data_IF_977334222128
#
_entry.id   IF_977334222128
#
_cell.length_a   1.000
_cell.length_b   1.000
_cell.length_c   1.000
_cell.angle_alpha   90.00
_cell.angle_beta   90.00
_cell.angle_gamma   90.00
#
_symmetry.space_group_name_H-M   'P 1'
#
loop_
_entity.id
_entity.type
_entity.pdbx_description
1 polymer ?
#
# COMPACT_ATOMS: atom_id res chain seq x y z
N UNK A 1 -19.87 -7.08 67.11
CA UNK A 1 -20.36 -7.53 68.37
C UNK A 1 -20.14 -8.01 69.27
N UNK A 2 -20.16 -9.66 69.15
CA UNK A 2 -18.49 -10.22 70.03
C UNK A 2 -17.52 -10.52 70.18
N UNK A 3 -17.05 -9.52 69.54
CA UNK A 3 -15.32 -9.60 69.48
C UNK A 3 -14.98 -7.68 70.27
N UNK A 4 -15.95 -7.12 70.56
CA UNK A 4 -15.96 -5.95 71.49
C UNK A 4 -16.52 -6.21 72.18
N UNK A 5 -16.82 -7.41 73.07
CA UNK A 5 -17.29 -7.17 74.14
C UNK A 5 -16.26 -8.05 75.16
N UNK A 6 -15.34 -8.95 74.03
CA UNK A 6 -14.53 -9.46 74.88
C UNK A 6 -12.89 -8.97 75.14
N UNK A 7 -13.23 -7.76 74.22
CA UNK A 7 -12.29 -6.92 74.29
C UNK A 7 -11.90 -5.90 75.78
N UNK A 8 -13.23 -5.91 76.01
CA UNK A 8 -13.02 -4.70 76.90
C UNK A 8 -12.74 -5.74 78.74
N UNK A 9 -12.50 -6.96 78.70
CA UNK A 9 -12.00 -7.20 79.96
C UNK A 9 -10.64 -7.59 80.13
N UNK A 10 -9.95 -7.35 78.58
CA UNK A 10 -8.78 -7.68 78.67
C UNK A 10 -7.61 -7.06 79.20
N UNK A 11 -5.85 -7.24 80.01
CA UNK A 11 -5.32 -6.98 79.92
C UNK A 11 -4.68 -6.20 79.49
N UNK A 12 -3.66 -4.67 79.81
CA UNK A 12 -2.86 -4.21 78.97
C UNK A 12 -1.79 -5.15 78.20
N UNK A 13 -1.09 -6.01 78.39
CA UNK A 13 -0.21 -7.19 78.27
C UNK A 13 -1.14 -7.55 77.38
N UNK A 14 -2.24 -7.96 77.42
CA UNK A 14 -3.38 -9.08 76.43
C UNK A 14 -3.30 -7.82 75.17
N UNK A 15 -3.74 -6.88 74.95
CA UNK A 15 -3.87 -6.19 73.77
C UNK A 15 -2.82 -5.58 73.44
N UNK A 16 -1.62 -5.39 73.87
CA UNK A 16 0.17 -5.73 72.98
C UNK A 16 0.22 -6.31 72.51
N UNK A 17 -0.20 -7.70 72.90
CA UNK A 17 0.28 -8.95 72.12
C UNK A 17 -0.78 -9.21 70.96
N UNK A 18 -2.20 -8.34 71.33
CA UNK A 18 -2.39 -9.01 70.25
C UNK A 18 -2.57 -7.95 69.06
N UNK A 19 -2.03 -6.56 69.44
CA UNK A 19 -1.38 -5.88 68.57
C UNK A 19 -0.49 -5.71 67.83
N UNK A 20 0.65 -6.71 68.17
CA UNK A 20 1.71 -7.64 67.55
C UNK A 20 1.22 -8.64 66.92
N UNK A 21 0.40 -9.75 67.18
CA UNK A 21 -0.18 -10.64 65.85
C UNK A 21 -0.98 -9.82 64.82
N UNK A 22 -1.35 -8.90 65.19
CA UNK A 22 -2.10 -7.71 63.95
C UNK A 22 -1.07 -6.95 62.88
N UNK A 23 0.16 -6.55 63.87
CA UNK A 23 0.90 -6.23 63.26
C UNK A 23 1.99 -6.86 62.41
N UNK A 24 2.00 -8.23 62.48
CA UNK A 24 2.54 -9.49 62.02
C UNK A 24 1.94 -9.70 60.62
N UNK A 25 0.53 -9.72 60.39
CA UNK A 25 -0.58 -10.16 59.17
C UNK A 25 0.20 -9.52 58.11
N UNK A 26 -0.07 -10.20 57.43
CA UNK A 26 0.00 -10.35 55.67
C UNK A 26 -1.08 -9.25 54.86
N UNK A 27 -2.19 -9.20 55.37
CA UNK A 27 -3.46 -8.70 55.26
C UNK A 27 -3.90 -7.57 55.97
N UNK A 28 -3.42 -6.44 55.88
CA UNK A 28 -3.37 -5.30 56.78
C UNK A 28 -4.91 -4.16 56.54
N UNK A 29 -5.50 -4.59 55.83
CA UNK A 29 -6.70 -4.12 55.56
C UNK A 29 -7.62 -4.33 56.45
N UNK A 30 -7.79 -5.95 56.57
CA UNK A 30 -8.31 -6.47 57.43
C UNK A 30 -8.07 -6.85 59.04
N UNK A 31 -6.77 -6.38 58.94
CA UNK A 31 -5.96 -5.47 60.40
C UNK A 31 -6.37 -4.93 60.78
N UNK A 32 -6.48 -4.25 60.24
CA UNK A 32 -7.10 -2.45 60.45
C UNK A 32 -8.29 -1.93 61.14
N UNK A 33 -9.32 -2.96 60.61
CA UNK A 33 -10.55 -2.40 61.56
C UNK A 33 -10.27 -2.79 62.91
N UNK A 34 -9.68 -4.30 63.11
CA UNK A 34 -9.37 -5.40 64.72
C UNK A 34 -8.30 -4.53 65.30
N UNK A 35 -7.40 -3.52 64.68
CA UNK A 35 -6.20 -2.94 65.53
C UNK A 35 -6.79 -1.80 66.09
N UNK A 36 -8.51 -1.14 64.94
CA UNK A 36 -8.51 0.23 66.05
C UNK A 36 -9.49 -0.01 67.17
N UNK A 37 -9.97 -1.85 67.02
CA UNK A 37 -10.51 -1.85 67.46
C UNK A 37 -10.20 -2.23 69.15
N UNK A 38 -8.72 -2.78 68.74
CA UNK A 38 -7.61 -2.82 70.06
C UNK A 38 -7.56 -1.23 70.38
N UNK A 39 -7.07 -0.76 70.03
CA UNK A 39 -6.70 0.80 70.38
C UNK A 39 -8.02 1.40 71.27
N UNK A 40 -8.85 1.19 70.34
CA UNK A 40 -10.03 2.05 71.66
C UNK A 40 -10.27 1.00 73.05
N UNK A 41 -10.25 -0.11 72.88
CA UNK A 41 -10.62 -1.22 74.37
C UNK A 41 -8.76 -0.56 75.04
N UNK A 42 -7.79 -0.32 74.97
CA UNK A 42 -6.59 0.06 75.15
C UNK A 42 -6.92 1.22 76.11
N UNK A 43 -7.33 2.47 74.96
CA UNK A 43 -7.92 3.79 75.57
C UNK A 43 -8.47 4.18 76.39
N UNK A 44 -9.73 3.09 76.64
CA UNK A 44 -10.43 2.79 77.25
C UNK A 44 -10.19 2.26 79.08
N UNK A 45 -9.12 1.30 79.04
CA UNK A 45 -8.42 0.53 80.20
C UNK A 45 -7.33 2.15 80.61
N UNK A 46 -6.70 2.73 79.83
CA UNK A 46 -6.31 4.03 80.40
C UNK A 46 -6.66 5.10 81.27
N UNK A 47 -7.80 5.11 80.64
CA UNK A 47 -8.71 6.00 80.86
C UNK A 47 -9.54 5.47 82.39
N UNK A 48 -9.98 4.20 82.72
CA UNK A 48 -10.19 3.84 83.63
C UNK A 48 -9.43 3.65 84.76
N UNK A 49 -7.90 3.23 84.15
CA UNK A 49 -6.59 3.57 84.99
C UNK A 49 -7.26 5.06 86.24
N UNK A 50 -7.10 6.31 85.27
CA UNK A 50 -6.80 7.19 85.56
C UNK A 50 -8.31 8.17 86.28
N UNK A 51 -9.04 7.69 86.11
CA UNK A 51 -10.26 7.74 87.65
C UNK A 51 -10.29 6.77 88.53
N UNK A 52 -9.76 6.05 88.57
CA UNK A 52 -8.88 5.09 89.69
C UNK A 52 -7.98 5.99 90.84
N UNK A 53 -7.05 6.90 90.61
CA UNK A 53 -6.14 7.29 91.21
C UNK A 53 -6.65 8.31 92.11
N UNK A 54 -7.03 8.23 93.77
CA UNK A 54 -7.91 9.15 94.91
C UNK A 54 -6.85 10.18 94.61
N UNK A 55 -7.46 11.58 94.62
CA UNK A 55 -7.02 12.69 94.81
C UNK A 55 -6.62 13.17 96.13
N UNK A 56 -4.96 13.33 96.06
CA UNK A 56 -4.16 13.41 96.90
C UNK A 56 -4.62 14.84 97.74
N UNK A 57 -5.46 14.71 98.83
CA UNK A 57 -6.01 16.14 99.79
C UNK A 57 -4.48 16.46 100.33
N UNK A 58 -4.54 18.13 99.77
CA UNK A 58 -3.22 18.62 100.48
C UNK A 58 -4.68 19.59 101.74
N UNK A 59 -4.28 19.23 103.12
CA UNK A 59 -4.65 19.87 104.06
C UNK A 59 -4.35 21.57 104.24
N UNK A 60 -5.44 22.40 104.64
CA UNK A 60 -4.67 23.48 104.62
C UNK A 60 -4.02 24.38 106.10
N UNK A 61 -3.08 25.15 105.39
CA UNK A 61 -2.30 25.61 107.03
C UNK A 61 -2.55 26.89 106.68
N UNK A 62 -2.77 27.45 107.84
CA UNK A 62 -3.88 28.99 108.28
C UNK A 62 -2.68 29.76 108.35
N UNK A 63 -3.12 30.98 108.30
CA UNK A 63 -2.69 32.31 108.73
C UNK A 63 -1.62 32.86 109.09
N UNK A 64 -0.91 34.36 109.02
CA UNK A 64 -0.62 34.91 109.10
C UNK A 64 -0.21 36.57 108.23
N UNK A 65 -1.32 36.93 108.40
CA UNK A 65 -0.76 38.88 108.45
C UNK A 65 0.41 39.26 107.79
N UNK A 66 -0.06 40.63 107.24
CA UNK A 66 0.81 41.66 106.96
C UNK A 66 0.48 42.04 105.51
N UNK A 67 -0.31 43.42 105.93
CA UNK A 67 -0.25 44.63 104.34
C UNK A 67 0.33 45.03 103.18
N UNK A 68 0.65 45.36 102.57
CA UNK A 68 0.68 46.35 101.62
C UNK A 68 1.28 46.38 100.33
N UNK A 69 0.63 47.19 99.56
CA UNK A 69 1.09 48.06 98.34
C UNK A 69 1.37 47.10 97.03
N UNK A 70 0.58 47.30 96.21
CA UNK A 70 0.70 47.91 95.29
C UNK A 70 1.62 47.04 93.51
N UNK A 71 0.49 47.37 92.73
CA UNK A 71 0.87 47.16 91.54
C UNK A 71 1.27 46.36 90.37
N UNK A 72 1.02 46.11 89.65
CA UNK A 72 0.96 45.97 87.93
C UNK A 72 2.21 44.45 87.50
N UNK A 73 1.14 43.75 87.11
CA UNK A 73 1.51 43.04 85.84
C UNK A 73 0.68 41.65 85.45
N UNK A 74 -0.05 41.68 85.16
CA UNK A 74 -0.80 40.42 84.29
C UNK A 74 -0.21 39.27 84.16
N UNK A 75 0.60 38.43 84.36
CA UNK A 75 0.55 37.05 83.97
C UNK A 75 0.45 35.72 84.67
N UNK A 76 -0.92 35.55 84.12
CA UNK A 76 -1.82 33.72 84.89
C UNK A 76 -0.42 33.07 84.80
N UNK A 77 -0.12 32.28 85.46
CA UNK A 77 0.55 30.93 85.92
C UNK A 77 -0.23 29.90 84.62
N UNK A 78 0.89 29.81 83.74
CA UNK A 78 0.32 28.25 83.11
C UNK A 78 0.54 27.04 83.94
N UNK A 79 -0.96 26.61 84.04
CA UNK A 79 -0.78 24.70 85.00
C UNK A 79 -0.23 24.31 83.88
N UNK A 80 1.19 23.92 84.32
CA UNK A 80 1.71 23.31 83.41
C UNK A 80 1.12 21.82 83.96
N UNK A 81 0.13 21.15 83.13
CA UNK A 81 -0.53 20.09 82.68
C UNK A 81 0.41 19.17 82.85
N UNK A 82 0.83 17.87 83.76
CA UNK A 82 1.62 17.28 83.90
C UNK A 82 1.73 16.13 83.22
N UNK A 83 1.72 15.98 81.92
CA UNK A 83 1.42 14.82 80.88
C UNK A 83 1.73 13.57 82.31
N UNK A 84 0.94 12.76 82.07
CA UNK A 84 1.06 11.44 82.28
C UNK A 84 2.10 10.81 82.37
N UNK A 85 2.80 10.04 83.35
CA UNK A 85 3.81 8.91 82.98
C UNK A 85 3.54 7.70 82.65
N UNK A 86 3.77 7.93 81.17
CA UNK A 86 3.30 6.85 80.60
C UNK A 86 4.03 5.88 80.94
N UNK A 87 3.58 4.63 81.52
CA UNK A 87 4.24 3.34 81.72
C UNK A 87 4.79 2.69 80.12
N UNK A 88 5.70 1.24 80.51
CA UNK A 88 6.45 0.78 79.62
C UNK A 88 5.53 0.64 79.06
N UNK A 89 4.39 -0.16 79.29
CA UNK A 89 3.56 -1.08 78.64
C UNK A 89 2.49 -0.07 77.41
N UNK A 90 1.89 1.14 78.30
CA UNK A 90 1.84 2.52 77.17
C UNK A 90 2.89 3.04 76.30
N UNK A 91 4.17 3.22 76.58
CA UNK A 91 5.53 3.04 75.30
C UNK A 91 5.46 2.45 74.34
N UNK A 92 5.63 0.96 75.06
CA UNK A 92 5.29 -0.19 74.09
C UNK A 92 4.12 -0.56 73.15
N UNK A 93 2.52 -0.23 73.32
CA UNK A 93 1.62 -0.25 72.79
C UNK A 93 1.61 1.21 71.79
N UNK A 94 2.46 2.30 71.91
CA UNK A 94 2.31 3.41 71.40
C UNK A 94 3.65 2.81 70.12
N UNK A 95 4.76 2.71 70.27
CA UNK A 95 5.50 2.22 69.01
C UNK A 95 5.07 1.26 68.38
N UNK A 96 4.38 0.19 68.72
CA UNK A 96 3.60 -0.90 67.68
C UNK A 96 2.17 -0.37 66.89
N UNK A 97 1.52 0.82 67.42
CA UNK A 97 0.35 1.39 66.79
C UNK A 97 1.18 2.41 65.47
N UNK A 98 2.14 2.82 66.29
CA UNK A 98 2.99 4.07 64.85
C UNK A 98 3.64 3.11 63.72
N UNK A 99 4.30 1.92 64.44
CA UNK A 99 4.78 1.30 63.67
C UNK A 99 3.93 0.35 62.45
N UNK A 100 2.79 0.25 62.91
CA UNK A 100 1.78 -0.46 62.21
C UNK A 100 0.90 0.73 61.30
N UNK A 101 0.50 1.84 62.06
CA UNK A 101 0.30 2.69 60.93
C UNK A 101 1.34 3.26 59.92
N UNK A 102 2.77 3.29 60.33
CA UNK A 102 3.89 3.55 59.09
C UNK A 102 4.01 2.32 57.86
N UNK A 103 3.81 1.46 58.23
CA UNK A 103 3.54 -0.05 57.44
C UNK A 103 2.29 0.16 56.69
N UNK A 104 0.49 0.41 56.94
CA UNK A 104 0.09 1.00 56.28
C UNK A 104 -0.27 2.13 55.56
N UNK A 105 0.34 3.20 55.98
CA UNK A 105 0.80 4.09 54.77
C UNK A 105 1.54 3.99 54.03
N UNK A 106 2.74 3.27 53.91
CA UNK A 106 3.81 2.61 53.31
C UNK A 106 3.34 1.83 52.24
N UNK A 107 2.20 0.67 52.19
CA UNK A 107 1.51 0.17 51.90
C UNK A 107 0.43 1.00 50.84
N UNK A 108 -0.09 1.87 51.48
CA UNK A 108 -1.37 2.89 50.42
C UNK A 108 -0.30 3.63 49.67
N UNK A 109 1.19 4.09 50.24
CA UNK A 109 1.62 4.97 49.17
C UNK A 109 1.91 4.07 48.02
N UNK A 110 2.31 2.89 48.51
CA UNK A 110 2.78 2.23 47.18
C UNK A 110 2.02 1.93 46.44
N UNK A 111 0.76 1.49 46.69
CA UNK A 111 -0.40 1.27 45.74
C UNK A 111 -0.61 2.55 45.59
N UNK A 112 -1.18 3.46 45.72
CA UNK A 112 -1.43 4.99 45.07
C UNK A 112 -0.19 5.67 43.76
N UNK A 113 1.03 4.69 44.55
CA UNK A 113 2.02 5.24 43.28
C UNK A 113 2.01 4.27 42.10
N UNK A 114 1.50 3.38 42.22
CA UNK A 114 1.32 1.80 41.33
C UNK A 114 0.04 2.37 40.45
N UNK A 115 -1.00 2.83 41.04
CA UNK A 115 -2.22 3.35 40.65
C UNK A 115 -1.96 4.10 39.87
N UNK A 116 -1.55 5.46 40.20
CA UNK A 116 -0.84 6.44 39.00
C UNK A 116 0.03 6.33 38.05
N UNK A 117 0.69 5.48 38.16
CA UNK A 117 1.66 4.66 37.32
C UNK A 117 0.84 4.26 36.25
N UNK A 118 0.06 3.14 36.74
CA UNK A 118 -1.14 2.29 35.90
C UNK A 118 -1.57 3.43 34.57
N UNK A 119 -2.26 4.54 35.30
CA UNK A 119 -2.98 5.63 35.06
C UNK A 119 -2.21 5.97 34.20
N UNK A 120 -0.94 6.70 34.17
CA UNK A 120 -0.13 7.24 33.19
C UNK A 120 0.15 6.24 31.94
N UNK A 121 0.59 4.48 32.46
CA UNK A 121 0.41 3.94 31.20
C UNK A 121 -0.69 3.78 30.22
N UNK A 122 -1.96 4.00 31.09
CA UNK A 122 -3.11 3.33 30.27
C UNK A 122 -3.45 4.73 29.33
N UNK A 123 -3.44 6.08 29.94
CA UNK A 123 -3.00 7.07 28.84
C UNK A 123 -2.04 6.80 28.20
N UNK A 124 -0.88 6.91 28.63
CA UNK A 124 0.35 6.43 27.55
C UNK A 124 -0.35 5.66 26.15
N UNK A 125 -1.04 4.56 26.29
CA UNK A 125 -1.81 3.66 25.57
C UNK A 125 -2.79 3.93 24.38
N UNK A 126 -3.63 5.02 25.12
CA UNK A 126 -4.91 5.95 24.25
C UNK A 126 -4.31 6.72 23.56
N UNK A 127 -2.89 7.49 24.01
CA UNK A 127 -2.55 8.47 22.74
C UNK A 127 -1.07 7.93 22.01
N UNK A 128 -1.07 6.52 21.82
CA UNK A 128 -0.67 5.58 20.44
C UNK A 128 -1.80 5.00 19.37
N UNK A 129 -2.98 4.99 20.42
CA UNK A 129 -3.86 4.88 19.77
C UNK A 129 -4.57 5.88 19.03
N UNK A 130 -4.92 6.60 19.69
CA UNK A 130 -5.22 8.21 18.96
C UNK A 130 -4.19 8.58 17.64
N UNK A 131 -2.92 8.85 18.31
CA UNK A 131 -1.80 8.76 16.93
C UNK A 131 -2.71 7.27 15.99
N UNK A 132 -2.29 6.12 15.93
CA UNK A 132 -2.81 5.10 15.23
C UNK A 132 -4.36 5.40 14.17
N UNK A 133 -5.09 6.07 15.01
CA UNK A 133 -6.33 6.63 14.09
C UNK A 133 -6.36 7.52 12.82
N UNK A 134 -5.32 8.42 13.58
CA UNK A 134 -5.20 10.03 12.17
C UNK A 134 -3.56 9.61 12.10
N UNK A 135 -2.67 8.86 11.76
CA UNK A 135 -1.27 8.60 11.19
C UNK A 135 -1.69 7.41 10.26
N UNK A 136 -2.35 6.11 10.63
CA UNK A 136 -1.85 5.37 9.74
C UNK A 136 -2.83 4.98 8.70
N UNK A 137 -2.14 4.77 7.23
CA UNK A 137 -3.09 4.69 5.99
C UNK A 137 -3.27 3.28 5.67
N UNK A 138 -2.46 2.23 6.51
CA UNK A 138 -2.93 0.76 5.78
C UNK A 138 -3.08 0.22 6.96
N UNK A 139 -4.51 -0.17 6.84
CA UNK A 139 -5.55 -1.28 7.71
C UNK A 139 -4.79 -2.33 8.04
N UNK A 140 -4.19 -3.34 7.56
CA UNK A 140 -3.58 -4.04 8.13
C UNK A 140 -2.60 -4.00 9.23
N UNK A 141 -1.79 -3.03 9.03
CA UNK A 141 -0.74 -2.55 9.70
C UNK A 141 -1.73 -1.99 11.20
N UNK A 142 -2.51 -0.99 10.85
CA UNK A 142 -2.87 -0.37 12.15
C UNK A 142 -3.84 -1.79 13.04
N UNK A 143 -4.56 -2.44 12.59
CA UNK A 143 -5.33 -3.65 12.96
C UNK A 143 -4.38 -4.64 13.84
N UNK A 144 -2.79 -4.69 13.88
CA UNK A 144 -2.14 -5.16 14.08
C UNK A 144 -1.65 -4.59 15.53
N UNK A 145 -1.39 -3.50 15.35
CA UNK A 145 -0.53 -2.34 16.33
C UNK A 145 -2.01 -2.46 17.34
N UNK A 146 -3.24 -2.37 16.72
CA UNK A 146 -4.64 -2.05 17.77
C UNK A 146 -4.48 -3.39 18.28
N UNK A 147 -3.78 -4.58 17.91
CA UNK A 147 -4.12 -5.62 19.22
C UNK A 147 -3.04 -5.84 20.22
N UNK A 148 -1.98 -5.03 19.23
CA UNK A 148 -0.77 -4.77 20.47
C UNK A 148 -1.03 -4.14 21.62
N UNK A 149 -1.95 -3.05 21.37
CA UNK A 149 -2.04 -1.69 22.26
C UNK A 149 -3.38 -2.28 22.91
N UNK A 150 -4.37 -3.41 22.64
CA UNK A 150 -5.00 -3.23 23.29
C UNK A 150 -4.67 -4.46 24.17
N UNK A 151 -3.80 -5.63 23.82
CA UNK A 151 -2.97 -6.65 25.28
C UNK A 151 -2.57 -5.86 25.94
N UNK A 152 -1.46 -4.46 25.44
CA UNK A 152 -1.03 -3.70 26.56
C UNK A 152 -1.83 -3.29 27.70
N UNK A 153 -2.72 -2.49 27.18
CA UNK A 153 -3.80 -2.44 27.80
C UNK A 153 -4.35 -3.40 29.30
N UNK A 154 -4.74 -3.96 28.71
CA UNK A 154 -5.21 -5.60 29.51
C UNK A 154 -4.21 -5.87 30.92
N UNK A 155 -3.05 -5.50 30.14
CA UNK A 155 -1.68 -5.98 31.06
C UNK A 155 -1.60 -4.82 32.06
N UNK A 156 -2.13 -3.65 31.98
CA UNK A 156 -2.01 -2.76 32.80
C UNK A 156 -2.94 -2.78 34.09
N UNK A 157 -2.39 -2.76 35.07
CA UNK A 157 -3.14 -2.83 36.92
C UNK A 157 -4.40 -2.03 36.58
N UNK A 158 -4.77 -2.15 38.29
CA UNK A 158 -5.46 -1.10 38.53
C UNK A 158 -5.24 0.29 38.59
N UNK A 159 -6.48 0.78 38.34
CA UNK A 159 -5.76 2.67 38.21
C UNK A 159 -6.99 3.42 39.34
N UNK A 160 -6.55 4.91 40.26
CA UNK A 160 -7.74 5.20 41.15
C UNK A 160 -8.56 4.92 40.78
N UNK A 161 -9.71 4.81 41.64
CA UNK A 161 -10.95 4.87 41.36
C UNK A 161 -11.68 6.27 41.19
N UNK A 162 -11.46 7.35 41.17
CA UNK A 162 -11.91 8.60 40.77
C UNK A 162 -11.55 8.49 39.77
N UNK A 163 -10.35 8.00 38.71
CA UNK A 163 -9.83 8.71 37.32
C UNK A 163 -10.71 7.02 36.95
N UNK A 164 -11.00 6.37 36.79
CA UNK A 164 -11.58 4.77 36.50
C UNK A 164 -12.54 5.14 35.28
N UNK A 165 -13.75 5.91 35.71
CA UNK A 165 -14.90 5.99 35.14
C UNK A 165 -14.61 6.97 33.98
N UNK A 166 -13.37 8.32 34.05
CA UNK A 166 -13.24 9.13 32.80
C UNK A 166 -12.52 8.09 31.89
N UNK A 167 -11.78 7.51 32.40
CA UNK A 167 -10.33 6.90 31.45
C UNK A 167 -11.25 5.76 30.86
N UNK A 168 -12.65 4.96 31.37
CA UNK A 168 -12.95 3.61 30.31
C UNK A 168 -13.66 4.35 30.07
N UNK A 169 -14.60 5.87 29.79
CA UNK A 169 -15.29 6.41 28.94
C UNK A 169 -15.05 6.89 27.24
N UNK A 170 -13.10 7.21 28.33
CA UNK A 170 -12.18 8.25 26.85
C UNK A 170 -12.13 7.13 25.88
N UNK A 171 -11.29 5.80 27.10
CA UNK A 171 -10.87 4.59 26.19
C UNK A 171 -11.62 4.05 25.20
N UNK A 172 -13.27 3.88 25.48
CA UNK A 172 -14.11 3.28 24.90
C UNK A 172 -14.78 4.50 23.40
N UNK A 173 -14.83 5.65 24.06
CA UNK A 173 -14.77 6.44 22.58
C UNK A 173 -13.82 6.67 21.47
N UNK A 174 -12.90 6.26 22.12
CA UNK A 174 -11.34 6.00 21.20
C UNK A 174 -11.18 4.63 20.24
N UNK A 175 -12.38 3.49 20.43
CA UNK A 175 -12.02 2.38 20.10
C UNK A 175 -13.23 2.55 19.25
N UNK A 176 -14.60 3.01 19.58
CA UNK A 176 -15.91 3.70 18.49
C UNK A 176 -15.06 4.43 17.29
N UNK A 177 -14.29 5.32 17.54
CA UNK A 177 -13.44 6.13 16.84
C UNK A 177 -12.59 5.48 15.32
N UNK A 178 -11.78 4.60 16.25
CA UNK A 178 -10.53 3.83 15.54
C UNK A 178 -11.93 2.96 14.49
N UNK A 179 -12.92 2.01 15.00
CA UNK A 179 -13.74 1.10 14.28
C UNK A 179 -14.68 1.96 13.15
N UNK A 180 -14.95 3.48 13.56
CA UNK A 180 -15.35 4.14 12.24
C UNK A 180 -14.52 4.16 11.42
N UNK A 181 -13.46 4.83 12.14
CA UNK A 181 -12.64 5.14 10.80
C UNK A 181 -11.84 3.78 9.83
N UNK A 182 -11.65 2.30 10.39
CA UNK A 182 -11.79 1.08 9.70
C UNK A 182 -12.62 1.14 9.27
N UNK A 183 -14.08 1.00 9.14
CA UNK A 183 -15.11 0.92 8.45
C UNK A 183 -15.19 1.84 7.12
N UNK A 184 -15.01 3.16 7.40
CA UNK A 184 -14.72 4.10 6.35
C UNK A 184 -13.59 3.40 5.34
N UNK A 185 -12.73 3.54 6.18
CA UNK A 185 -11.82 2.93 5.12
C UNK A 185 -12.11 1.91 4.19
N UNK A 186 -12.86 0.99 5.09
CA UNK A 186 -13.00 -0.10 4.24
C UNK A 186 -14.34 -0.34 3.12
N UNK A 187 -15.06 0.71 3.52
CA UNK A 187 -15.80 1.05 2.33
C UNK A 187 -15.55 1.86 1.64
N UNK A 188 -14.02 3.04 1.47
CA UNK A 188 -13.41 3.34 0.74
C UNK A 188 -12.74 2.45 -0.46
N UNK A 189 -12.02 1.62 0.05
CA UNK A 189 -11.03 0.45 -0.52
C UNK A 189 -12.24 -0.51 -1.60
N UNK A 190 -13.61 -0.98 -0.89
CA UNK A 190 -14.55 -1.48 -1.68
C UNK A 190 -14.90 -0.82 -2.52
N UNK A 191 -15.56 0.37 -2.42
CA UNK A 191 -15.96 1.02 -3.50
C UNK A 191 -14.66 1.31 -4.57
N UNK A 192 -13.45 1.40 -4.25
CA UNK A 192 -12.22 1.69 -5.33
C UNK A 192 -12.04 0.34 -6.12
N UNK A 193 -12.32 -0.79 -4.95
CA UNK A 193 -11.84 -1.75 -5.81
C UNK A 193 -12.91 -2.22 -7.10
N UNK A 194 -14.67 -2.18 -6.65
CA UNK A 194 -15.47 -2.37 -7.22
C UNK A 194 -15.40 -1.09 -8.84
N UNK A 195 -14.75 0.14 -8.14
CA UNK A 195 -14.88 1.10 -9.37
C UNK A 195 -13.81 0.96 -10.66
N UNK A 196 -12.83 -0.33 -10.16
CA UNK A 196 -11.60 -0.27 -10.93
C UNK A 196 -11.89 -1.70 -11.52
N UNK A 197 -12.83 -2.37 -11.02
CA UNK A 197 -13.19 -3.36 -11.73
C UNK A 197 -14.37 -3.07 -12.90
N UNK A 198 -15.29 -2.22 -12.29
CA UNK A 198 -15.89 -1.73 -14.10
C UNK A 198 -15.40 -1.02 -14.89
N UNK A 199 -14.23 -0.69 -14.64
CA UNK A 199 -13.07 0.17 -15.64
C UNK A 199 -12.32 -0.98 -16.37
N UNK A 200 -12.31 -1.55 -15.87
CA UNK A 200 -11.30 -3.27 -16.27
C UNK A 200 -12.32 -3.54 -17.41
N UNK A 201 -13.60 -4.00 -16.66
CA UNK A 201 -14.64 -4.35 -17.49
C UNK A 201 -14.98 -4.11 -18.70
N UNK A 202 -14.61 -2.75 -18.80
CA UNK A 202 -15.39 -2.02 -19.36
C UNK A 202 -14.03 -1.72 -20.98
N UNK A 203 -12.62 -1.80 -20.31
CA UNK A 203 -11.56 -1.77 -21.23
C UNK A 203 -11.92 -3.27 -21.90
N UNK A 204 -12.11 -4.57 -21.08
CA UNK A 204 -12.61 -6.02 -21.81
C UNK A 204 -13.38 -5.58 -23.06
N UNK A 205 -14.58 -4.62 -22.87
CA UNK A 205 -15.63 -4.62 -24.18
C UNK A 205 -15.37 -3.61 -24.69
N UNK A 206 -14.55 -2.98 -24.60
CA UNK A 206 -14.05 -2.19 -25.90
C UNK A 206 -12.87 -2.84 -26.50
N UNK A 207 -11.96 -3.62 -26.20
CA UNK A 207 -11.20 -4.51 -26.81
C UNK A 207 -11.95 -5.79 -27.83
N UNK A 208 -12.76 -5.91 -27.07
CA UNK A 208 -13.88 -6.97 -27.93
C UNK A 208 -13.95 -6.41 -28.85
N UNK A 209 -14.97 -4.84 -29.15
CA UNK A 209 -15.42 -4.14 -30.19
C UNK A 209 -14.29 -3.86 -31.31
N UNK A 210 -13.29 -3.33 -30.61
CA UNK A 210 -11.97 -2.67 -31.70
C UNK A 210 -11.36 -4.32 -32.01
N UNK A 211 -11.82 -5.62 -31.93
CA UNK A 211 -11.72 -6.73 -32.54
C UNK A 211 -12.11 -6.86 -33.84
N UNK A 212 -13.66 -6.20 -33.81
CA UNK A 212 -14.51 -6.48 -34.81
C UNK A 212 -14.33 -5.38 -36.36
N UNK A 213 -13.59 -4.66 -35.66
CA UNK A 213 -12.74 -3.32 -36.76
C UNK A 213 -12.08 -3.86 -38.10
N UNK A 214 -11.33 -3.45 -39.16
CA UNK A 214 -10.87 -3.86 -39.75
C UNK A 214 -9.74 -3.30 -40.35
N UNK A 215 -9.80 -1.62 -39.74
CA UNK A 215 -8.43 -1.06 -40.00
C UNK A 215 -6.83 -1.30 -38.93
N UNK A 216 -6.18 -1.83 -39.59
CA UNK A 216 -4.87 -2.60 -39.08
C UNK A 216 -4.45 -1.65 -38.01
N UNK A 217 -4.25 -0.40 -39.08
CA UNK A 217 -3.31 0.82 -38.22
C UNK A 217 -4.25 1.38 -37.08
N UNK A 218 -5.25 0.99 -37.03
CA UNK A 218 -6.10 2.19 -35.77
C UNK A 218 -5.80 0.43 -34.31
N UNK A 219 -6.05 -0.39 -35.07
CA UNK A 219 -6.11 -2.06 -33.78
C UNK A 219 -4.53 -1.53 -33.28
N UNK A 220 -3.76 -1.87 -33.94
CA UNK A 220 -1.95 -1.53 -33.58
C UNK A 220 -2.19 -0.52 -32.50
N UNK A 221 -2.73 0.88 -32.88
CA UNK A 221 -2.49 2.09 -31.66
C UNK A 221 -3.62 1.79 -30.72
N UNK A 222 -4.72 1.28 -31.15
CA UNK A 222 -6.03 1.23 -29.87
C UNK A 222 -5.83 0.01 -28.61
N UNK A 223 -5.22 -0.85 -29.50
CA UNK A 223 -4.75 -2.11 -28.63
C UNK A 223 -3.30 -1.82 -27.73
N UNK A 224 -2.70 -1.10 -27.80
CA UNK A 224 -1.41 -0.16 -27.16
C UNK A 224 -1.93 0.54 -26.27
N UNK A 225 -2.79 1.73 -26.50
CA UNK A 225 -3.84 2.72 -25.54
C UNK A 225 -4.52 1.99 -24.25
N UNK A 226 -5.43 0.98 -24.41
CA UNK A 226 -5.68 0.17 -23.89
C UNK A 226 -4.99 -1.27 -22.54
N UNK A 227 -4.20 -1.27 -23.34
CA UNK A 227 -2.66 -1.98 -22.38
C UNK A 227 -2.31 -1.04 -21.29
N UNK A 228 -2.24 0.56 -22.06
CA UNK A 228 -1.54 1.17 -21.19
C UNK A 228 -2.63 1.72 -20.13
N UNK A 229 -4.23 1.66 -20.36
CA UNK A 229 -5.40 2.10 -19.48
C UNK A 229 -5.50 1.58 -18.23
N UNK A 230 -5.18 -0.29 -18.99
CA UNK A 230 -5.04 -1.56 -17.81
C UNK A 230 -4.22 -1.48 -16.69
N UNK A 231 -2.67 -0.57 -17.19
CA UNK A 231 -2.21 -0.60 -16.58
C UNK A 231 -1.98 0.49 -15.57
N UNK A 232 -2.84 1.58 -15.61
CA UNK A 232 -3.51 2.62 -15.17
C UNK A 232 -4.02 2.66 -14.06
N UNK A 233 -4.84 1.32 -14.02
CA UNK A 233 -6.07 1.18 -13.39
C UNK A 233 -5.95 0.35 -12.22
N UNK A 234 -6.02 0.73 -11.06
CA UNK A 234 -5.89 0.03 -10.10
C UNK A 234 -5.92 -1.09 -9.56
N UNK A 235 -5.69 -1.79 -8.30
CA UNK A 235 -6.50 -3.23 -8.03
C UNK A 235 -7.95 -3.64 -8.06
N UNK A 236 -8.11 -4.53 -8.71
CA UNK A 236 -9.73 -4.96 -8.28
C UNK A 236 -10.22 -6.09 -7.39
N UNK A 237 -11.38 -6.50 -7.04
CA UNK A 237 -11.84 -7.81 -6.35
C UNK A 237 -11.19 -9.03 -6.41
N UNK A 238 -10.94 -9.40 -5.87
CA UNK A 238 -9.87 -10.73 -5.40
C UNK A 238 -10.29 -12.11 -6.19
N UNK A 239 -12.05 -12.11 -5.93
CA UNK A 239 -12.89 -13.18 -6.90
C UNK A 239 -13.02 -12.71 -7.86
N UNK A 240 -12.84 -11.56 -8.41
CA UNK A 240 -13.19 -11.22 -10.02
C UNK A 240 -11.86 -11.37 -10.79
N UNK A 241 -10.52 -11.02 -9.99
CA UNK A 241 -9.36 -10.77 -10.72
C UNK A 241 -9.26 -11.89 -11.94
N UNK A 242 -9.08 -13.42 -11.54
CA UNK A 242 -9.08 -13.98 -12.75
C UNK A 242 -9.52 -14.03 -14.12
N UNK A 243 -11.14 -13.97 -13.93
CA UNK A 243 -11.81 -14.02 -14.33
C UNK A 243 -11.60 -12.33 -15.90
N UNK A 244 -11.48 -11.39 -14.75
CA UNK A 244 -11.00 -10.01 -15.84
C UNK A 244 -9.73 -10.35 -16.39
N UNK A 245 -8.34 -10.50 -16.03
CA UNK A 245 -7.67 -11.10 -16.08
C UNK A 245 -7.43 -11.77 -17.94
N UNK A 246 -8.23 -13.05 -17.66
CA UNK A 246 -8.32 -13.83 -18.94
C UNK A 246 -9.24 -13.52 -19.43
N UNK A 247 -9.88 -12.51 -19.13
CA UNK A 247 -11.24 -11.48 -20.13
C UNK A 247 -10.42 -10.35 -20.91
N UNK A 248 -9.45 -9.70 -20.51
CA UNK A 248 -8.57 -8.63 -20.97
C UNK A 248 -7.59 -9.27 -21.61
N UNK A 249 -7.08 -10.56 -21.47
CA UNK A 249 -5.85 -10.94 -22.21
C UNK A 249 -6.42 -12.06 -23.66
N UNK A 250 -7.86 -12.54 -23.70
CA UNK A 250 -8.28 -13.07 -24.82
C UNK A 250 -8.75 -12.18 -25.85
N UNK A 251 -9.10 -10.92 -24.98
CA UNK A 251 -9.63 -10.09 -25.72
C UNK A 251 -8.39 -9.22 -26.94
N UNK A 252 -7.33 -9.08 -25.85
CA UNK A 252 -5.92 -8.89 -26.63
C UNK A 252 -5.65 -9.83 -27.58
N UNK A 253 -5.61 -10.84 -27.14
CA UNK A 253 -5.40 -11.80 -28.23
C UNK A 253 -5.83 -11.97 -29.54
N UNK A 254 -7.33 -11.72 -29.63
CA UNK A 254 -8.22 -11.81 -30.41
C UNK A 254 -7.82 -10.70 -31.25
N UNK A 255 -7.05 -9.51 -31.28
CA UNK A 255 -6.77 -8.35 -32.06
C UNK A 255 -5.81 -8.94 -32.08
N UNK A 256 -4.63 -9.63 -31.64
CA UNK A 256 -3.39 -9.31 -32.54
C UNK A 256 -3.57 -10.33 -33.14
N UNK A 257 -4.08 -11.47 -32.76
CA UNK A 257 -4.08 -12.74 -34.17
C UNK A 257 -4.89 -11.68 -35.44
N UNK A 258 -5.47 -11.01 -35.29
CA UNK A 258 -6.43 -10.51 -36.52
C UNK A 258 -4.99 -9.48 -37.20
N UNK A 259 -4.53 -8.95 -36.29
CA UNK A 259 -3.33 -8.15 -36.99
C UNK A 259 -2.40 -9.49 -38.17
N UNK A 260 -1.67 -10.11 -36.79
CA UNK A 260 -1.05 -11.14 -37.79
C UNK A 260 -1.30 -11.77 -38.58
N UNK A 261 -2.51 -12.11 -38.67
CA UNK A 261 -3.33 -12.64 -40.03
C UNK A 261 -3.06 -11.48 -41.09
N UNK A 262 -3.35 -10.50 -40.80
CA UNK A 262 -3.35 -9.35 -42.04
C UNK A 262 -2.17 -9.53 -42.86
N UNK A 263 -0.89 -9.18 -41.94
CA UNK A 263 0.55 -9.16 -42.27
C UNK A 263 1.31 -10.44 -42.51
N UNK A 264 0.42 -11.74 -42.41
CA UNK A 264 1.07 -12.73 -43.03
C UNK A 264 0.28 -13.33 -44.22
N UNK A 265 -0.94 -12.48 -44.23
CA UNK A 265 -1.43 -12.60 -45.75
C UNK A 265 -0.69 -11.99 -46.39
N UNK A 266 -0.33 -10.61 -46.42
CA UNK A 266 0.37 -9.33 -47.02
C UNK A 266 1.64 -9.72 -47.74
N UNK A 267 2.45 -10.59 -46.68
CA UNK A 267 3.55 -10.97 -47.28
C UNK A 267 3.67 -12.69 -48.05
N UNK A 268 2.59 -13.46 -48.03
CA UNK A 268 1.97 -14.43 -48.68
C UNK A 268 1.88 -13.85 -50.07
N UNK A 269 1.35 -12.26 -49.96
CA UNK A 269 1.05 -11.86 -51.30
C UNK A 269 2.23 -11.26 -51.90
N UNK A 270 3.12 -10.70 -51.15
CA UNK A 270 4.81 -9.95 -51.70
C UNK A 270 4.84 -11.36 -52.37
N UNK A 271 5.44 -12.43 -51.62
CA UNK A 271 6.02 -13.17 -52.20
C UNK A 271 5.27 -14.30 -53.23
N UNK A 272 4.27 -14.10 -53.92
CA UNK A 272 3.50 -14.63 -55.21
C UNK A 272 3.96 -13.60 -55.94
N UNK A 273 3.55 -11.89 -55.70
CA UNK A 273 3.69 -11.37 -56.68
C UNK A 273 5.18 -11.14 -56.72
N UNK A 274 6.11 -11.14 -55.90
CA UNK A 274 7.39 -11.51 -56.24
C UNK A 274 8.08 -12.47 -57.33
N UNK A 275 7.72 -13.68 -56.96
CA UNK A 275 7.61 -14.95 -58.14
C UNK A 275 6.94 -15.12 -59.29
N UNK A 276 5.55 -14.04 -59.43
CA UNK A 276 5.18 -13.64 -60.63
C UNK A 276 5.97 -12.95 -61.69
N UNK A 277 6.44 -11.64 -60.94
CA UNK A 277 7.55 -10.74 -61.31
C UNK A 277 8.71 -11.42 -61.84
N UNK A 278 9.52 -12.54 -60.71
CA UNK A 278 10.80 -13.03 -61.00
C UNK A 278 10.71 -13.80 -62.30
N UNK A 279 9.55 -14.70 -62.85
CA UNK A 279 9.50 -15.75 -63.76
C UNK A 279 8.61 -14.57 -65.42
N UNK A 280 8.16 -13.68 -65.39
CA UNK A 280 8.37 -12.45 -66.41
C UNK A 280 9.66 -11.95 -66.19
N UNK A 281 11.14 -11.23 -65.58
CA UNK A 281 12.12 -11.24 -65.73
C UNK A 281 13.03 -12.03 -66.74
N UNK A 282 12.68 -13.53 -66.00
CA UNK A 282 13.26 -15.16 -66.63
C UNK A 282 12.90 -14.71 -68.05
N UNK A 283 11.56 -14.57 -68.67
CA UNK A 283 11.14 -14.86 -69.63
C UNK A 283 11.86 -13.53 -70.62
N UNK A 284 11.88 -12.46 -70.07
CA UNK A 284 11.95 -11.29 -70.90
C UNK A 284 13.81 -11.48 -71.10
N UNK A 285 14.42 -11.99 -70.49
CA UNK A 285 15.93 -12.82 -70.53
C UNK A 285 16.24 -13.52 -71.79
N UNK A 286 15.28 -14.61 -71.58
CA UNK A 286 15.81 -15.67 -72.41
C UNK A 286 14.99 -14.97 -73.85
N UNK A 287 14.24 -14.22 -74.03
CA UNK A 287 13.71 -13.10 -75.06
C UNK A 287 15.01 -12.97 -76.11
N UNK A 288 15.58 -12.21 -75.32
CA UNK A 288 16.76 -10.81 -75.34
C UNK A 288 17.69 -11.85 -75.61
N UNK A 289 18.54 -13.31 -74.95
CA UNK A 289 19.22 -14.05 -75.11
C UNK A 289 19.28 -14.85 -76.65
N UNK A 290 18.03 -15.29 -76.74
CA UNK A 290 17.94 -16.29 -77.69
C UNK A 290 17.39 -15.32 -79.13
N UNK A 291 17.53 -14.31 -79.55
CA UNK A 291 17.30 -13.30 -80.38
C UNK A 291 17.97 -13.85 -81.66
N UNK A 292 19.29 -14.62 -81.79
CA UNK A 292 19.49 -14.92 -83.27
C UNK A 292 19.79 -13.64 -84.16
N UNK A 293 19.55 -14.37 -85.55
CA UNK A 293 19.30 -13.22 -86.54
C UNK A 293 18.18 -13.12 -87.38
N UNK A 294 17.18 -12.84 -86.79
CA UNK A 294 15.68 -12.86 -86.81
C UNK A 294 15.27 -11.83 -87.92
N UNK A 295 14.40 -12.32 -88.68
CA UNK A 295 13.63 -11.50 -90.05
C UNK A 295 12.81 -10.08 -89.55
N UNK A 296 12.42 -9.41 -90.57
CA UNK A 296 12.05 -8.23 -89.92
C UNK A 296 10.50 -8.46 -89.34
N UNK A 297 9.56 -9.67 -90.10
CA UNK A 297 8.64 -10.28 -89.35
C UNK A 297 8.71 -10.97 -88.04
N UNK A 298 9.77 -11.47 -87.79
CA UNK A 298 10.11 -12.51 -86.64
C UNK A 298 10.55 -11.18 -85.58
N UNK A 299 10.77 -9.96 -85.74
CA UNK A 299 11.03 -8.92 -84.77
C UNK A 299 9.67 -8.33 -84.66
N UNK A 300 8.80 -7.87 -85.65
CA UNK A 300 7.20 -7.73 -85.47
C UNK A 300 7.02 -8.68 -83.81
N UNK A 301 6.83 -9.95 -84.14
CA UNK A 301 6.17 -11.53 -83.49
C UNK A 301 7.14 -10.83 -81.59
N UNK A 302 8.24 -10.80 -82.02
CA UNK A 302 9.09 -10.78 -80.71
C UNK A 302 8.96 -9.52 -79.69
N UNK A 303 8.80 -8.31 -80.75
CA UNK A 303 8.20 -7.10 -80.17
C UNK A 303 6.65 -7.19 -79.15
N UNK A 304 5.79 -7.76 -79.72
CA UNK A 304 4.10 -7.98 -79.15
C UNK A 304 4.66 -8.90 -78.08
N UNK A 305 5.34 -9.85 -78.18
CA UNK A 305 5.72 -10.90 -76.92
C UNK A 305 6.23 -9.70 -75.78
N UNK A 306 7.18 -9.19 -76.03
CA UNK A 306 8.06 -8.24 -74.52
C UNK A 306 6.64 -7.29 -74.14
N UNK A 307 6.02 -6.63 -75.40
CA UNK A 307 5.15 -5.48 -74.89
C UNK A 307 3.70 -6.65 -74.05
N UNK A 308 3.48 -7.44 -74.67
CA UNK A 308 2.65 -8.34 -73.50
C UNK A 308 3.76 -8.85 -72.24
N UNK A 309 4.90 -8.83 -72.11
CA UNK A 309 5.55 -9.14 -70.61
C UNK A 309 5.18 -7.66 -69.89
N UNK A 310 5.13 -6.80 -70.37
CA UNK A 310 5.35 -5.37 -70.24
C UNK A 310 3.87 -4.95 -69.52
N UNK A 311 2.95 -5.65 -70.13
CA UNK A 311 1.77 -5.30 -69.69
C UNK A 311 1.23 -6.45 -68.84
N UNK A 312 1.22 -7.65 -68.64
CA UNK A 312 1.61 -8.28 -67.59
C UNK A 312 2.37 -7.91 -66.47
N UNK A 313 3.32 -6.98 -66.49
CA UNK A 313 3.92 -6.69 -65.48
C UNK A 313 3.37 -5.44 -64.87
N UNK A 314 2.58 -5.10 -65.40
CA UNK A 314 1.66 -3.74 -65.00
C UNK A 314 0.51 -4.67 -64.39
N UNK A 315 -0.06 -5.95 -64.15
CA UNK A 315 -1.29 -6.55 -63.73
C UNK A 315 -0.73 -6.87 -62.03
N UNK A 316 0.68 -6.81 -62.01
CA UNK A 316 0.66 -8.28 -60.67
C UNK A 316 1.20 -6.61 -59.93
N UNK A 317 0.72 -6.97 -58.77
CA UNK A 317 0.62 -6.27 -57.55
C UNK A 317 2.57 -5.95 -56.72
N UNK A 318 2.00 -5.17 -55.68
CA UNK A 318 3.77 -4.91 -55.09
C UNK A 318 4.31 -6.11 -54.33
N UNK A 319 5.83 -6.42 -54.39
CA UNK A 319 6.28 -7.18 -53.94
C UNK A 319 6.67 -6.40 -52.58
N UNK A 320 7.61 -6.91 -51.51
CA UNK A 320 8.03 -5.54 -50.33
C UNK A 320 9.62 -4.98 -51.43
N UNK A 321 9.65 -3.59 -51.09
CA UNK A 321 9.94 -2.36 -51.28
C UNK A 321 11.48 -2.06 -52.38
N UNK A 322 12.09 -3.32 -51.31
CA UNK A 322 13.47 -4.00 -52.15
C UNK A 322 13.44 -4.43 -53.16
N UNK A 323 12.48 -5.69 -52.93
CA UNK A 323 12.44 -7.28 -54.05
C UNK A 323 12.03 -6.26 -55.30
N UNK A 324 10.88 -5.12 -54.93
CA UNK A 324 10.29 -4.75 -55.98
C UNK A 324 11.11 -4.25 -56.77
N UNK A 325 12.11 -3.32 -56.13
CA UNK A 325 13.10 -2.40 -56.80
C UNK A 325 14.32 -2.94 -57.93
N UNK A 326 14.39 -4.11 -56.91
CA UNK A 326 15.20 -5.07 -57.52
C UNK A 326 14.90 -5.75 -59.34
N UNK A 327 13.56 -6.16 -58.57
CA UNK A 327 13.22 -7.31 -60.26
C UNK A 327 12.58 -6.18 -61.15
N UNK A 328 12.11 -4.91 -60.77
CA UNK A 328 12.23 -3.63 -61.92
C UNK A 328 13.18 -3.50 -62.56
N UNK A 329 14.54 -3.16 -62.19
CA UNK A 329 15.49 -3.19 -62.58
C UNK A 329 15.98 -3.92 -63.00
N UNK A 330 15.97 -5.36 -63.15
CA UNK A 330 16.00 -6.61 -64.00
C UNK A 330 15.49 -6.48 -65.15
N UNK A 331 13.96 -6.72 -64.67
CA UNK A 331 12.89 -6.57 -65.91
C UNK A 331 13.17 -5.17 -66.92
N UNK A 332 13.86 -4.08 -66.63
CA UNK A 332 13.57 -2.81 -67.53
C UNK A 332 15.46 -3.18 -68.04
N UNK A 333 16.27 -3.62 -67.93
CA UNK A 333 17.30 -3.94 -68.36
C UNK A 333 17.10 -5.32 -69.36
N UNK A 334 16.28 -5.91 -69.10
CA UNK A 334 16.14 -6.73 -70.30
C UNK A 334 15.40 -6.22 -71.13
N UNK A 335 14.49 -5.89 -71.29
CA UNK A 335 13.45 -4.92 -72.21
C UNK A 335 14.72 -3.78 -73.04
N UNK A 336 15.31 -3.10 -71.96
CA UNK A 336 15.80 -2.31 -72.75
C UNK A 336 16.77 -3.03 -73.67
N UNK A 337 17.87 -3.89 -73.62
CA UNK A 337 18.67 -4.75 -74.50
C UNK A 337 17.88 -5.22 -75.81
N UNK A 338 16.58 -5.88 -74.81
CA UNK A 338 15.80 -6.33 -76.46
C UNK A 338 15.90 -5.11 -77.88
N UNK A 339 15.40 -3.81 -76.79
CA UNK A 339 15.27 -2.72 -77.69
C UNK A 339 16.55 -2.16 -78.66
N UNK A 340 17.49 -2.21 -77.44
CA UNK A 340 18.49 -1.40 -77.87
C UNK A 340 19.25 -2.76 -79.58
N UNK A 341 18.83 -4.50 -79.44
CA UNK A 341 19.04 -5.07 -80.59
C UNK A 341 18.27 -4.92 -81.62
N UNK A 342 16.86 -4.80 -81.56
CA UNK A 342 16.25 -4.42 -82.51
C UNK A 342 16.47 -3.15 -83.16
N UNK A 343 16.87 -2.23 -82.36
CA UNK A 343 17.20 -0.87 -82.96
C UNK A 343 18.56 -0.92 -83.71
N UNK A 344 19.43 -1.52 -83.42
CA UNK A 344 20.85 -1.62 -84.26
C UNK A 344 20.66 -2.89 -85.31
N UNK A 345 19.44 -3.82 -85.35
CA UNK A 345 19.51 -4.54 -86.36
C UNK A 345 18.72 -3.69 -87.50
N UNK A 346 17.70 -2.98 -87.65
CA UNK A 346 17.27 -2.15 -88.45
C UNK A 346 17.95 -0.88 -88.80
N UNK A 347 18.98 -0.36 -88.09
CA UNK A 347 19.98 0.47 -88.11
C UNK A 347 21.01 -0.16 -89.16
N UNK A 348 21.39 -1.03 -88.78
CA UNK A 348 22.22 -2.13 -89.80
C UNK A 348 21.78 -2.69 -91.68
N UNK A 349 19.88 -2.51 -91.14
CA UNK A 349 19.32 -2.73 -92.63
C UNK A 349 19.16 -1.60 -93.09
N UNK A 350 19.31 -0.38 -92.63
CA UNK A 350 18.93 0.75 -93.31
C UNK A 350 20.34 0.95 -94.26
N UNK A 351 21.39 1.04 -93.31
CA UNK A 351 22.82 1.12 -93.82
C UNK A 351 22.84 0.04 -94.80
N UNK A 352 22.28 -1.02 -95.09
CA UNK A 352 22.58 -2.12 -96.32
C UNK A 352 21.29 -1.25 -97.37
N UNK A 353 20.39 -1.00 -97.32
CA UNK A 353 19.59 -0.39 -98.07
C UNK A 353 20.26 0.72 -98.66
N UNK A 354 21.10 1.39 -98.12
CA UNK A 354 21.30 3.24 -98.41
C UNK A 354 22.35 2.40 -99.66
N UNK A 355 23.75 1.78 -98.86
CA UNK A 355 24.71 1.57 -100.03
C UNK A 355 23.92 0.62 -100.96
N UNK A 356 22.63 -0.28 -101.01
CA UNK A 356 22.06 -0.52 -102.31
C UNK A 356 21.81 0.15 -103.04
N UNK A 357 20.92 1.20 -102.82
CA UNK A 357 20.59 2.52 -103.59
C UNK A 357 21.51 3.07 -104.49
N UNK A 358 22.56 3.64 -103.22
CA UNK A 358 23.45 4.43 -103.88
C UNK A 358 24.74 3.39 -105.23
N UNK A 359 24.45 2.08 -104.93
CA UNK A 359 24.95 0.88 -105.59
C UNK A 359 24.54 1.50 -107.23
N UNK A 360 23.08 1.37 -107.25
CA UNK A 360 21.77 1.20 -108.22
C UNK A 360 22.17 2.49 -108.70
N UNK A 361 22.47 3.67 -107.79
CA UNK A 361 22.10 4.82 -108.39
C UNK A 361 23.55 5.19 -109.29
N UNK A 362 24.70 4.56 -108.93
CA UNK A 362 25.85 4.77 -109.50
C UNK A 362 26.00 4.23 -110.59
N UNK A 363 25.30 2.78 -110.92
CA UNK A 363 25.04 2.41 -112.15
C UNK A 363 24.13 2.99 -112.98
N UNK A 364 23.27 3.49 -112.82
CA UNK A 364 22.25 4.09 -113.25
C UNK A 364 23.06 5.34 -114.03
N UNK A 365 24.04 5.96 -113.96
CA UNK A 365 24.40 7.39 -113.90
C UNK A 365 25.55 6.88 -114.89
N UNK A 366 26.20 5.49 -114.15
CA UNK A 366 27.42 5.34 -115.29
C UNK A 366 26.64 4.69 -116.94
N UNK A 367 25.36 3.76 -116.90
CA UNK A 367 24.69 3.77 -117.92
C UNK A 367 23.99 4.49 -118.94
N UNK A 368 23.73 5.79 -118.08
CA UNK A 368 23.35 6.94 -118.68
C UNK A 368 24.54 7.83 -119.38
N UNK A 369 25.59 7.88 -118.93
CA UNK A 369 26.61 8.27 -119.75
C UNK A 369 27.39 7.54 -120.70
N UNK A 370 27.30 6.29 -120.71
CA UNK A 370 27.20 5.10 -122.03
C UNK A 370 26.08 5.66 -123.16
N UNK A 371 25.07 5.84 -122.94
CA UNK A 371 24.21 6.08 -123.31
C UNK A 371 24.24 7.44 -124.59
N UNK A 372 24.84 8.62 -124.18
CA UNK A 372 25.11 10.06 -124.40
C UNK A 372 26.10 9.67 -125.04
N UNK A 373 27.07 8.89 -125.05
CA UNK A 373 28.89 8.66 -125.85
C UNK A 373 28.55 8.21 -126.87
#
# INVERSE_FOLDING_TARGET
>A
MAVLGLLRMATKAELIHRLEELTAQEDIEQASEAVEGVKEAYEALVAAAQQEQPAVAMEPVAEGAGAEAAVAAEQAPMAIESAPLLDEEDKRFKQLLDAFNQRVNDIRRKKAKEEADNLAAKKAVMEELRSLVTSEENIGTAFQRFKDLQEKWKTIGNVPQQAYRELQSDYSHLLDEFFYHIRIYKELRDHDLRKNTALKQALISDLQSLGQKDNIRELEQQVREYQEKWNQVGPVLKEEWEAIRDGFWNSTRVVYDKIHEHYKARRAEHEVNLQAKQALVEKATTLTANIGTPSAKEWKTLTDQVLELQNAWKTIGFATKKDNERVWKEFRNACNAFFDSKKAYFDKLKDQFKEARDKKQALLEEALKLKDS
#
